data_IF_696037390187
#
_entry.id   IF_696037390187
#
_cell.length_a   1.000
_cell.length_b   1.000
_cell.length_c   1.000
_cell.angle_alpha   90.00
_cell.angle_beta   90.00
_cell.angle_gamma   90.00
#
_symmetry.space_group_name_H-M   'P 1'
#
loop_
_entity.id
_entity.type
_entity.pdbx_description
1 polymer ?
#
# COMPACT_ATOMS: atom_id res chain seq x y z
N UNK A 1 -64.60 13.70 11.15
CA UNK A 1 -64.65 14.46 10.41
C UNK A 1 -62.48 14.28 10.43
N UNK A 2 -62.40 13.90 8.46
CA UNK A 2 -61.11 13.70 8.33
C UNK A 2 -60.04 14.89 8.43
N UNK A 3 -58.57 14.37 8.79
CA UNK A 3 -57.68 15.31 8.97
C UNK A 3 -56.24 14.32 8.92
N UNK A 4 -55.88 14.34 7.44
CA UNK A 4 -54.54 13.27 7.01
C UNK A 4 -53.62 14.51 7.51
N UNK A 5 -52.33 13.90 7.91
CA UNK A 5 -51.19 14.70 8.32
C UNK A 5 -50.51 13.97 8.79
N UNK A 6 -49.93 12.92 7.50
CA UNK A 6 -48.19 12.59 7.52
C UNK A 6 -47.45 14.10 6.70
N UNK A 7 -46.53 14.45 6.99
CA UNK A 7 -45.54 14.40 6.70
C UNK A 7 -44.36 14.20 7.75
N UNK A 8 -43.55 13.17 7.32
CA UNK A 8 -42.13 13.66 6.45
C UNK A 8 -41.51 14.27 7.02
N UNK A 9 -40.77 13.81 8.14
CA UNK A 9 -39.06 13.74 8.31
C UNK A 9 -37.90 13.24 8.08
N UNK A 10 -38.32 13.30 6.99
CA UNK A 10 -37.25 11.87 6.00
C UNK A 10 -35.27 12.81 6.78
N UNK A 11 -34.55 11.76 7.13
CA UNK A 11 -33.37 11.68 7.15
C UNK A 11 -32.44 12.67 6.21
N UNK A 12 -31.89 13.65 7.12
CA UNK A 12 -30.51 13.94 6.20
C UNK A 12 -29.48 13.34 7.16
N UNK A 13 -29.17 12.17 7.03
CA UNK A 13 -27.77 11.44 6.91
C UNK A 13 -27.45 11.00 5.51
N UNK A 14 -26.97 12.05 4.70
CA UNK A 14 -26.00 11.80 3.27
C UNK A 14 -25.65 13.01 2.66
N UNK A 15 -24.92 13.64 3.90
CA UNK A 15 -23.77 14.68 3.08
C UNK A 15 -22.30 14.82 3.76
N UNK A 16 -21.63 13.79 3.86
CA UNK A 16 -20.41 13.83 4.55
C UNK A 16 -19.11 12.56 3.72
N UNK A 17 -20.19 12.16 1.99
CA UNK A 17 -19.22 12.20 1.65
C UNK A 17 -18.06 12.84 0.84
N UNK A 18 -17.30 13.57 1.46
CA UNK A 18 -16.28 14.65 1.48
C UNK A 18 -15.52 13.76 -0.37
N UNK A 19 -15.65 13.68 -1.75
CA UNK A 19 -14.91 13.60 -2.92
C UNK A 19 -13.63 14.46 -2.87
N UNK A 20 -12.37 14.38 -1.87
CA UNK A 20 -11.32 14.88 -2.11
C UNK A 20 -10.53 14.57 -2.60
N UNK A 21 -10.99 15.25 -3.94
CA UNK A 21 -10.30 15.30 -5.20
C UNK A 21 -8.53 15.19 -5.09
N UNK A 22 -8.14 13.86 -5.40
CA UNK A 22 -6.60 13.54 -5.51
C UNK A 22 -5.79 14.60 -6.34
N UNK A 23 -4.88 15.17 -5.51
CA UNK A 23 -4.44 15.89 -5.65
C UNK A 23 -3.29 15.72 -7.20
N UNK A 24 -3.21 16.54 -8.51
CA UNK A 24 -2.71 16.59 -9.49
C UNK A 24 -1.29 15.79 -9.34
N UNK A 25 -1.13 14.66 -9.97
CA UNK A 25 -0.21 13.61 -10.11
C UNK A 25 1.09 14.17 -10.61
N UNK A 26 2.20 14.94 -10.22
CA UNK A 26 3.43 15.64 -10.87
C UNK A 26 3.71 14.33 -11.34
N UNK A 27 3.81 14.09 -12.77
CA UNK A 27 4.36 13.11 -13.51
C UNK A 27 5.49 12.95 -13.66
N UNK A 28 6.21 13.07 -12.17
CA UNK A 28 7.66 12.41 -11.97
C UNK A 28 7.18 11.71 -10.70
N UNK A 29 6.29 11.67 -9.82
CA UNK A 29 6.30 11.05 -8.33
C UNK A 29 5.85 9.47 -8.75
N UNK A 30 6.22 8.91 -8.71
CA UNK A 30 5.94 7.54 -8.77
C UNK A 30 5.27 7.26 -7.02
N UNK A 31 4.06 7.03 -7.13
CA UNK A 31 2.96 6.60 -5.83
C UNK A 31 3.72 5.60 -4.94
N UNK A 32 4.00 5.95 -4.03
CA UNK A 32 4.46 4.89 -2.95
C UNK A 32 4.33 3.72 -3.07
N UNK A 33 3.39 3.01 -3.26
CA UNK A 33 3.05 1.42 -3.40
C UNK A 33 3.28 1.27 -4.99
N UNK A 34 3.69 1.95 -6.04
CA UNK A 34 4.08 1.76 -7.36
C UNK A 34 5.52 1.66 -7.47
N UNK A 35 6.32 2.02 -6.32
CA UNK A 35 7.45 1.50 -5.91
C UNK A 35 7.83 0.33 -7.00
N UNK A 36 9.49 -0.39 -7.14
CA UNK A 36 9.90 -1.25 -7.91
C UNK A 36 11.18 -1.90 -7.58
N UNK A 37 11.52 -2.46 -6.50
CA UNK A 37 12.82 -2.75 -5.91
C UNK A 37 13.63 -3.88 -7.01
N UNK A 38 15.27 -3.11 -6.51
CA UNK A 38 16.16 -3.55 -7.00
C UNK A 38 16.44 -4.92 -6.53
N UNK A 39 16.20 -6.29 -7.28
CA UNK A 39 16.25 -7.56 -6.65
C UNK A 39 17.34 -8.02 -6.52
N UNK A 40 18.22 -8.55 -5.51
CA UNK A 40 19.65 -9.75 -5.52
C UNK A 40 19.53 -10.68 -5.06
N UNK A 41 20.25 -11.64 -5.30
CA UNK A 41 20.15 -13.15 -4.65
C UNK A 41 21.65 -13.30 -4.17
N UNK A 42 21.07 -13.15 -2.78
CA UNK A 42 22.57 -13.11 -1.98
C UNK A 42 23.47 -14.87 -2.06
N UNK A 43 24.55 -14.86 -1.49
CA UNK A 43 25.34 -16.00 -1.85
C UNK A 43 24.74 -17.52 -0.92
N UNK A 44 24.22 -16.81 -0.19
CA UNK A 44 23.27 -17.94 0.65
C UNK A 44 21.73 -18.18 0.45
N UNK A 45 21.66 -17.87 -0.90
CA UNK A 45 20.14 -17.97 -1.76
C UNK A 45 19.51 -17.55 -1.09
N UNK A 46 19.00 -16.22 0.06
CA UNK A 46 18.26 -15.38 0.18
C UNK A 46 18.33 -14.20 -0.64
N UNK A 47 16.81 -13.88 -0.70
CA UNK A 47 16.29 -12.96 -1.87
C UNK A 47 16.64 -11.32 -1.14
N UNK A 48 16.97 -10.16 -1.72
CA UNK A 48 17.24 -9.18 -1.34
C UNK A 48 16.63 -7.95 -2.17
N UNK A 49 15.81 -7.27 -1.24
CA UNK A 49 14.96 -6.36 -2.35
C UNK A 49 15.38 -5.01 -1.59
N UNK A 50 16.09 -4.35 -2.37
CA UNK A 50 16.41 -2.60 -2.16
C UNK A 50 15.36 -1.71 -2.66
N UNK A 51 15.31 -0.57 -2.08
CA UNK A 51 14.24 0.13 -2.07
C UNK A 51 14.83 2.08 -2.77
N UNK A 52 14.63 3.17 -2.81
CA UNK A 52 15.41 4.47 -3.69
C UNK A 52 15.43 4.90 -1.70
N UNK A 53 14.46 4.57 -0.79
CA UNK A 53 14.98 5.58 0.29
C UNK A 53 16.53 4.63 1.09
N UNK A 54 17.02 3.62 0.45
CA UNK A 54 17.97 2.84 0.95
C UNK A 54 17.33 1.31 2.22
N UNK A 55 16.44 1.47 1.99
CA UNK A 55 15.51 0.50 2.82
C UNK A 55 15.62 -1.31 2.05
N UNK A 56 16.74 -1.81 3.00
CA UNK A 56 16.91 -3.27 2.39
C UNK A 56 16.33 -4.40 3.29
N UNK A 57 15.45 -5.17 2.19
CA UNK A 57 14.73 -6.43 2.81
C UNK A 57 14.95 -7.91 2.14
N UNK A 58 15.46 -8.16 3.47
CA UNK A 58 15.89 -9.99 3.15
C UNK A 58 15.21 -10.78 3.43
N UNK A 59 14.75 -11.67 2.22
CA UNK A 59 13.64 -12.68 2.86
C UNK A 59 14.37 -14.41 2.23
N UNK A 60 13.65 -15.22 2.75
CA UNK A 60 13.93 -16.71 2.76
C UNK A 60 14.74 -16.96 1.28
N UNK A 61 15.11 -18.00 0.85
CA UNK A 61 15.12 -18.81 -0.72
C UNK A 61 14.24 -18.92 -0.82
N UNK A 62 13.51 -19.96 -0.69
CA UNK A 62 12.32 -20.92 -1.13
C UNK A 62 10.98 -20.26 -0.41
N UNK A 63 10.82 -19.29 0.52
CA UNK A 63 9.65 -18.62 0.94
C UNK A 63 9.49 -17.13 1.34
N UNK A 64 8.32 -16.45 0.85
CA UNK A 64 8.42 -15.24 1.06
C UNK A 64 8.27 -14.68 2.75
N UNK A 65 9.17 -15.29 3.23
CA UNK A 65 9.60 -15.14 4.69
C UNK A 65 11.02 -13.57 5.24
N UNK A 66 10.12 -12.61 5.60
CA UNK A 66 11.09 -11.45 6.29
C UNK A 66 12.20 -12.11 7.34
N UNK A 67 13.48 -12.30 6.72
CA UNK A 67 14.69 -12.83 7.58
C UNK A 67 15.09 -11.39 8.45
N UNK A 68 15.07 -10.13 7.50
CA UNK A 68 15.91 -9.12 7.83
C UNK A 68 15.31 -7.62 6.98
N UNK A 69 15.29 -6.89 8.03
CA UNK A 69 15.01 -5.26 7.34
C UNK A 69 16.52 -4.57 7.95
N UNK A 70 17.17 -3.58 6.91
CA UNK A 70 17.78 -2.72 6.98
C UNK A 70 17.49 -1.52 6.92
N UNK A 71 18.10 -0.39 7.40
CA UNK A 71 17.50 0.90 7.45
C UNK A 71 15.97 1.17 8.11
N UNK A 72 15.40 2.16 8.05
CA UNK A 72 13.95 2.87 8.55
C UNK A 72 12.86 2.08 6.90
N UNK A 73 12.70 0.86 7.43
CA UNK A 73 12.03 -0.02 6.07
C UNK A 73 10.20 0.89 6.40
N UNK A 74 9.65 1.42 5.35
CA UNK A 74 7.89 1.45 5.27
C UNK A 74 7.55 0.57 5.65
N UNK A 75 6.17 -0.09 6.25
CA UNK A 75 5.42 -1.18 6.09
C UNK A 75 5.24 -1.24 4.49
N UNK A 76 4.92 -0.77 3.85
CA UNK A 76 4.67 -0.93 2.41
C UNK A 76 5.52 -1.38 1.53
N UNK A 77 6.99 -1.27 2.15
CA UNK A 77 7.87 -1.85 0.78
C UNK A 77 8.13 -2.91 1.41
N UNK A 78 7.82 -3.55 2.40
CA UNK A 78 7.71 -4.43 2.37
C UNK A 78 6.55 -5.36 2.34
N UNK A 79 5.57 -4.89 1.97
CA UNK A 79 4.31 -5.57 1.60
C UNK A 79 4.33 -5.68 0.17
N UNK A 80 5.74 -4.75 -0.45
CA UNK A 80 5.90 -4.91 -2.00
C UNK A 80 7.10 -5.83 -2.35
N UNK A 81 7.91 -5.52 -1.46
CA UNK A 81 8.64 -7.26 -1.63
C UNK A 81 8.16 -8.37 -1.51
N UNK A 82 7.32 -9.02 -0.71
CA UNK A 82 6.56 -10.45 -0.36
C UNK A 82 5.85 -10.47 -1.59
N UNK A 83 5.37 -9.42 -2.37
CA UNK A 83 4.56 -9.43 -3.81
C UNK A 83 5.62 -10.15 -4.80
N UNK A 84 6.81 -9.46 -4.72
CA UNK A 84 7.84 -9.75 -5.96
C UNK A 84 8.23 -11.12 -5.62
N UNK A 85 8.55 -11.18 -4.25
CA UNK A 85 8.84 -12.83 -3.67
C UNK A 85 7.96 -13.70 -3.79
N UNK A 86 7.03 -13.56 -4.06
CA UNK A 86 5.53 -14.43 -4.46
C UNK A 86 5.67 -14.45 -6.08
N UNK A 87 6.12 -13.83 -7.33
CA UNK A 87 6.09 -13.97 -8.55
C UNK A 87 7.09 -14.79 -8.98
N UNK A 88 7.84 -14.90 -8.20
CA UNK A 88 8.95 -15.99 -8.82
C UNK A 88 8.89 -17.04 -8.31
#
# INVERSE_FOLDING_TARGET
>A
MLKRYLPVLLLPLLAACYDSEPAPADGTTTRPMDEVPDQELLENGQRQFGFDNGCEIVLEAERAVVVREKEVCELYQRDIALLYAAGD
#
